data_IF_013650993879
#
_entry.id   IF_013650993879
#
_cell.length_a   1.000
_cell.length_b   1.000
_cell.length_c   1.000
_cell.angle_alpha   90.00
_cell.angle_beta   90.00
_cell.angle_gamma   90.00
#
_symmetry.space_group_name_H-M   'P 1'
#
loop_
_entity.id
_entity.type
_entity.pdbx_description
1 polymer ?
#
# COMPACT_ATOMS: atom_id res chain seq x y z
N UNK A 1 7.18 -16.69 6.78
CA UNK A 1 6.10 -15.44 6.69
C UNK A 1 6.52 -14.77 5.69
N UNK A 2 8.08 -14.02 5.73
CA UNK A 2 8.54 -12.88 4.65
C UNK A 2 8.45 -13.71 3.31
N UNK A 3 9.04 -14.79 3.11
CA UNK A 3 8.72 -15.43 1.53
C UNK A 3 7.63 -15.44 1.13
N UNK A 4 6.64 -15.65 2.01
CA UNK A 4 4.86 -15.77 1.69
C UNK A 4 4.22 -14.51 1.04
N UNK A 5 4.72 -13.41 1.81
CA UNK A 5 4.21 -12.00 1.89
C UNK A 5 4.97 -11.51 0.43
N UNK A 6 6.12 -11.96 0.12
CA UNK A 6 6.78 -11.86 -1.34
C UNK A 6 6.04 -12.12 -2.61
N UNK A 7 5.52 -13.67 -1.86
CA UNK A 7 5.16 -14.85 -3.14
C UNK A 7 3.51 -14.49 -3.62
N UNK A 8 3.06 -13.76 -2.36
CA UNK A 8 1.75 -12.92 -2.92
C UNK A 8 1.93 -11.36 -3.49
N UNK A 9 2.68 -10.99 -2.66
CA UNK A 9 3.04 -9.30 -3.82
C UNK A 9 3.06 -9.65 -5.29
N UNK A 10 4.16 -10.27 -5.56
CA UNK A 10 4.26 -10.87 -6.71
C UNK A 10 3.32 -11.62 -7.70
N UNK A 11 2.40 -12.69 -6.81
CA UNK A 11 1.41 -12.82 -7.81
C UNK A 11 0.00 -12.03 -8.20
N UNK A 12 -0.07 -10.58 -7.60
CA UNK A 12 -0.79 -9.54 -8.00
C UNK A 12 -0.57 -9.00 -9.19
N UNK A 13 -1.70 -8.45 -9.98
CA UNK A 13 -1.08 -7.73 -11.52
C UNK A 13 -1.71 -6.97 -11.48
N UNK A 14 -1.18 -5.92 -10.86
CA UNK A 14 -1.61 -3.90 -10.28
C UNK A 14 -1.67 -3.62 -11.31
N UNK A 15 -1.00 -3.90 -12.85
CA UNK A 15 -1.99 -3.21 -13.68
C UNK A 15 -2.70 -3.70 -14.81
N UNK A 16 -3.22 -4.64 -14.33
CA UNK A 16 -4.29 -5.49 -14.67
C UNK A 16 -5.58 -5.14 -14.01
N UNK A 17 -5.33 -4.99 -12.42
CA UNK A 17 -6.40 -4.24 -11.39
C UNK A 17 -6.87 -2.50 -11.88
N UNK A 18 -5.79 -2.24 -12.26
CA UNK A 18 -5.89 -0.47 -11.89
C UNK A 18 -6.40 0.07 -13.37
N UNK A 19 -6.40 -0.84 -14.79
CA UNK A 19 -6.53 -1.26 -15.89
C UNK A 19 -8.13 -1.09 -15.57
N UNK A 20 -8.50 -2.61 -14.79
CA UNK A 20 -9.79 -3.63 -15.32
C UNK A 20 -10.81 -2.84 -14.33
N UNK A 21 -10.08 -2.67 -13.03
CA UNK A 21 -11.72 -2.76 -12.54
C UNK A 21 -11.62 -0.88 -11.41
N UNK A 22 -10.57 -0.37 -11.84
CA UNK A 22 -10.46 0.91 -11.53
C UNK A 22 -10.56 2.09 -12.73
N UNK A 23 -10.55 1.42 -13.91
CA UNK A 23 -10.49 2.35 -15.05
C UNK A 23 -9.44 3.33 -15.04
N UNK A 24 -8.30 3.00 -14.54
CA UNK A 24 -6.92 3.88 -14.56
C UNK A 24 -6.82 5.60 -13.30
N UNK A 25 -7.78 5.33 -12.72
CA UNK A 25 -8.31 5.98 -11.33
C UNK A 25 -7.27 5.43 -10.26
N UNK A 26 -6.52 4.84 -10.51
CA UNK A 26 -5.59 4.24 -9.42
C UNK A 26 -4.33 4.30 -10.36
N UNK A 27 -2.99 4.06 -9.52
CA UNK A 27 -1.73 4.32 -10.69
C UNK A 27 -0.60 2.84 -9.42
N UNK A 28 -0.23 1.86 -10.27
CA UNK A 28 0.44 0.95 -9.48
C UNK A 28 1.16 1.24 -8.56
N UNK A 29 1.66 1.05 -7.28
CA UNK A 29 2.64 1.33 -6.23
C UNK A 29 4.01 1.22 -6.80
N UNK A 30 5.11 1.51 -6.61
CA UNK A 30 6.38 1.33 -7.04
C UNK A 30 7.21 1.73 -5.96
N UNK A 31 6.45 2.57 -4.96
CA UNK A 31 6.93 2.45 -3.26
C UNK A 31 6.23 2.68 -2.00
N UNK A 32 6.07 2.63 -0.69
CA UNK A 32 5.60 3.00 -0.04
C UNK A 32 4.88 4.68 0.73
N UNK A 33 5.29 5.40 -0.30
CA UNK A 33 4.67 6.44 0.01
C UNK A 33 3.76 6.83 -1.50
N UNK A 34 3.85 8.33 -1.65
CA UNK A 34 2.92 9.12 -2.78
C UNK A 34 4.42 9.45 -3.72
N UNK A 35 3.65 8.98 -5.17
CA UNK A 35 4.12 10.37 -6.35
C UNK A 35 4.31 11.92 -5.90
N UNK A 36 3.33 12.06 -5.17
CA UNK A 36 3.02 13.56 -4.73
C UNK A 36 4.11 13.96 -3.95
N UNK A 37 4.81 13.29 -2.93
CA UNK A 37 5.71 13.44 -1.92
C UNK A 37 6.73 13.69 -2.61
N UNK A 38 7.56 15.19 -1.97
CA UNK A 38 9.03 15.61 -2.34
C UNK A 38 9.76 14.60 -1.91
N UNK A 39 10.81 14.54 -2.74
CA UNK A 39 11.94 13.19 -2.65
C UNK A 39 11.37 11.81 -3.28
N UNK A 40 9.98 11.84 -3.72
CA UNK A 40 9.60 10.29 -4.09
C UNK A 40 10.21 9.75 -5.54
N UNK A 41 10.89 8.51 -5.02
CA UNK A 41 11.73 7.72 -6.17
C UNK A 41 10.64 6.34 -6.34
N UNK A 42 10.72 6.20 -7.52
CA UNK A 42 9.37 4.87 -8.21
C UNK A 42 10.69 4.03 -8.30
N UNK A 43 12.56 4.16 -8.46
CA UNK A 43 13.12 3.14 -8.13
C UNK A 43 14.07 3.29 -7.19
N UNK A 44 13.71 1.87 -5.83
CA UNK A 44 13.88 1.48 -4.51
C UNK A 44 14.42 0.00 -5.04
N UNK A 45 15.87 -0.26 -4.32
CA UNK A 45 16.37 -1.01 -4.62
C UNK A 45 15.49 -2.41 -3.50
N UNK A 46 14.81 -3.46 -4.27
CA UNK A 46 13.90 -4.60 -4.04
C UNK A 46 12.36 -3.95 -4.14
N UNK A 47 12.35 -3.18 -4.76
CA UNK A 47 11.00 -2.79 -4.74
C UNK A 47 10.27 -3.75 -6.50
N UNK A 48 11.01 -4.31 -7.36
CA UNK A 48 10.69 -5.36 -8.33
C UNK A 48 9.99 -6.70 -7.48
N UNK A 49 9.35 -6.68 -6.31
CA UNK A 49 8.88 -7.12 -5.92
C UNK A 49 7.27 -6.64 -5.28
N UNK A 50 7.46 -5.64 -6.52
CA UNK A 50 5.99 -5.45 -6.24
C UNK A 50 5.56 -5.74 -8.19
N UNK A 51 6.28 -5.59 -8.44
CA UNK A 51 5.84 -6.95 -10.47
C UNK A 51 5.49 -7.43 -10.18
N UNK A 52 4.24 -7.76 -11.47
CA UNK A 52 3.74 -9.33 -11.29
C UNK A 52 4.90 -10.38 -12.08
N UNK A 53 5.26 -11.47 -11.02
CA UNK A 53 5.52 -12.25 -11.48
C UNK A 53 5.21 -13.84 -11.10
N UNK A 54 4.86 -14.09 -11.78
CA UNK A 54 3.81 -15.62 -11.50
C UNK A 54 5.02 -16.61 -11.17
N UNK A 55 5.79 -16.36 -11.82
CA UNK A 55 7.14 -17.75 -11.79
C UNK A 55 7.67 -17.70 -10.32
N UNK A 56 8.35 -16.48 -10.17
CA UNK A 56 9.12 -16.42 -9.06
C UNK A 56 7.90 -16.54 -7.91
N UNK A 57 7.05 -15.60 -8.08
CA UNK A 57 5.63 -15.91 -6.66
C UNK A 57 5.63 -17.71 -5.91
N UNK A 58 5.55 -18.60 -7.45
CA UNK A 58 5.18 -19.96 -7.59
C UNK A 58 6.71 -20.53 -6.19
N UNK A 59 7.75 -20.26 -7.17
CA UNK A 59 9.07 -20.49 -6.62
C UNK A 59 9.44 -20.14 -5.09
N UNK A 60 9.15 -18.65 -4.64
CA UNK A 60 8.81 -18.41 -3.50
C UNK A 60 7.85 -19.28 -2.21
N UNK A 61 6.67 -19.13 -2.77
CA UNK A 61 5.63 -19.72 -2.11
C UNK A 61 6.17 -21.45 -2.23
N UNK A 62 6.74 -22.51 -2.39
CA UNK A 62 6.96 -23.84 -2.88
C UNK A 62 8.34 -23.67 -1.54
N UNK A 63 9.32 -22.81 -1.69
CA UNK A 63 10.40 -22.93 -0.74
C UNK A 63 9.82 -22.52 0.85
N UNK A 64 8.99 -21.43 1.17
CA UNK A 64 7.94 -21.14 1.93
C UNK A 64 7.65 -22.81 2.67
N UNK A 65 6.81 -23.51 1.79
CA UNK A 65 5.49 -24.80 1.85
C UNK A 65 7.14 -25.58 2.59
N UNK A 66 7.92 -25.74 1.76
CA UNK A 66 9.17 -26.23 2.28
C UNK A 66 9.53 -26.77 3.80
N UNK A 67 9.31 -25.45 4.24
CA UNK A 67 9.57 -24.65 5.64
C UNK A 67 8.62 -24.90 6.56
N UNK A 68 7.09 -24.72 6.41
CA UNK A 68 6.40 -24.88 7.11
C UNK A 68 5.14 -24.61 6.22
N UNK A 69 4.56 -25.87 5.56
CA UNK A 69 3.51 -26.12 4.74
C UNK A 69 2.24 -24.87 4.98
N UNK A 70 1.61 -24.69 4.00
CA UNK A 70 0.14 -23.39 4.22
C UNK A 70 -0.68 -24.80 4.34
N UNK A 71 -1.34 -23.97 5.42
CA UNK A 71 -3.03 -24.94 5.44
C UNK A 71 -3.97 -23.93 5.64
N UNK A 72 -5.02 -23.96 5.08
CA UNK A 72 -6.24 -23.25 5.36
C UNK A 72 -6.66 -22.18 4.04
N UNK A 73 -6.80 -21.01 3.99
CA UNK A 73 -7.26 -20.05 3.77
C UNK A 73 -6.64 -18.86 3.45
N UNK A 74 -6.31 -18.23 2.88
CA UNK A 74 -5.79 -16.53 2.60
C UNK A 74 -6.82 -16.06 2.78
N UNK A 75 -7.00 -14.87 3.30
CA UNK A 75 -7.96 -14.14 3.27
C UNK A 75 -7.84 -12.55 3.44
N UNK A 76 -8.50 -11.65 2.28
CA UNK A 76 -8.09 -10.12 2.61
C UNK A 76 -9.60 -9.31 3.43
N UNK A 77 -9.64 -9.20 4.52
CA UNK A 77 -10.49 -8.60 5.59
C UNK A 77 -10.67 -6.84 4.61
N UNK A 78 -11.98 -6.53 4.66
CA UNK A 78 -12.08 -5.49 4.13
C UNK A 78 -14.05 -4.39 4.60
N UNK A 79 -14.20 -3.58 4.72
CA UNK A 79 -15.05 -3.07 4.62
C UNK A 79 -15.69 -3.14 3.52
N UNK A 80 -17.18 -3.41 3.43
CA UNK A 80 -18.54 -3.42 2.06
C UNK A 80 -18.85 -2.30 1.92
N UNK A 81 -18.80 -0.91 3.23
CA UNK A 81 -19.14 0.09 2.36
C UNK A 81 -18.28 1.13 1.63
N UNK A 82 -17.19 0.63 1.30
CA UNK A 82 -15.81 1.43 1.33
C UNK A 82 -15.46 1.11 -0.47
N UNK A 83 -16.79 -0.28 -0.84
CA UNK A 83 -16.57 -0.63 -2.51
C UNK A 83 -15.43 -1.12 -2.96
N UNK A 84 -14.52 -1.83 -1.90
CA UNK A 84 -13.21 -2.96 -2.24
C UNK A 84 -13.98 -3.98 -2.54
N UNK A 85 -15.00 -4.59 -2.67
CA UNK A 85 -15.20 -5.78 -3.10
C UNK A 85 -14.80 -6.21 -4.65
N UNK A 86 -14.89 -5.29 -5.11
CA UNK A 86 -14.38 -5.69 -6.68
C UNK A 86 -12.82 -5.96 -6.54
N UNK A 87 -11.93 -4.88 -6.48
CA UNK A 87 -10.70 -5.25 -6.63
C UNK A 87 -10.02 -6.49 -5.43
N UNK A 88 -10.62 -6.32 -4.21
CA UNK A 88 -10.56 -7.67 -3.26
C UNK A 88 -10.54 -8.94 -4.13
N UNK A 89 -11.45 -9.18 -4.80
CA UNK A 89 -11.74 -10.27 -5.39
C UNK A 89 -11.12 -9.98 -6.59
N UNK A 90 -10.59 -9.23 -7.46
CA UNK A 90 -9.60 -9.42 -8.66
C UNK A 90 -8.20 -9.86 -7.95
N UNK A 91 -7.83 -9.42 -6.67
CA UNK A 91 -6.50 -9.62 -6.04
C UNK A 91 -6.46 -10.99 -5.96
N UNK A 92 -7.19 -11.49 -4.73
CA UNK A 92 -7.46 -12.96 -4.40
C UNK A 92 -7.61 -14.10 -5.58
N UNK A 93 -8.36 -13.49 -6.52
CA UNK A 93 -8.23 -14.61 -7.41
C UNK A 93 -6.88 -14.25 -8.40
N UNK A 94 -6.19 -13.38 -8.71
CA UNK A 94 -5.16 -13.40 -8.77
C UNK A 94 -3.91 -13.99 -8.38
N UNK A 95 -4.19 -14.37 -6.81
CA UNK A 95 -3.46 -14.88 -5.81
C UNK A 95 -3.81 -16.44 -5.89
N UNK A 96 -5.43 -16.77 -5.79
CA UNK A 96 -5.62 -18.05 -5.96
C UNK A 96 -5.10 -18.97 -7.56
N UNK A 97 -5.09 -17.88 -8.79
CA UNK A 97 -4.77 -18.44 -10.33
C UNK A 97 -2.83 -18.57 -9.72
N UNK A 98 -2.42 -17.84 -9.16
CA UNK A 98 -1.11 -18.01 -9.27
C UNK A 98 -0.27 -18.81 -8.25
N UNK A 99 -0.55 -18.54 -7.16
CA UNK A 99 -0.02 -19.90 -6.03
C UNK A 99 -0.74 -21.10 -5.89
N UNK A 100 -2.64 -21.47 -6.14
CA UNK A 100 -2.82 -22.55 -6.28
C UNK A 100 -3.54 -22.79 -4.53
N UNK A 101 -3.67 -21.96 -3.71
CA UNK A 101 -4.38 -21.50 -2.79
C UNK A 101 -5.54 -20.82 -2.68
N UNK A 102 -6.66 -21.66 -1.66
CA UNK A 102 -7.70 -20.99 -1.82
C UNK A 102 -7.53 -19.91 -0.61
N UNK A 103 -8.34 -18.12 -1.51
CA UNK A 103 -7.99 -17.21 -1.52
C UNK A 103 -9.07 -16.30 -1.24
N UNK A 104 -9.97 -15.25 -0.83
CA UNK A 104 -10.93 -14.94 -0.51
C UNK A 104 -11.11 -13.44 0.41
N UNK A 105 -12.04 -12.98 0.07
CA UNK A 105 -12.52 -11.77 0.45
C UNK A 105 -13.22 -11.91 1.82
N UNK A 106 -12.84 -11.05 2.95
CA UNK A 106 -13.78 -11.40 4.30
C UNK A 106 -14.26 -10.06 4.82
N UNK A 107 -15.82 -9.72 4.05
CA UNK A 107 -16.13 -8.50 4.27
C UNK A 107 -16.55 -8.07 5.67
N UNK A 108 -16.08 -6.70 6.41
CA UNK A 108 -17.05 -6.78 7.39
C UNK A 108 -17.78 -5.96 6.75
N UNK A 109 -19.25 -5.52 7.88
CA UNK A 109 -20.18 -4.35 7.54
C UNK A 109 -20.36 -3.58 7.15
N UNK A 110 -18.93 -2.70 8.24
CA UNK A 110 -18.64 -0.91 7.63
C UNK A 110 -17.22 -0.77 8.17
N UNK A 111 -16.67 0.21 7.86
CA UNK A 111 -14.96 0.85 8.03
C UNK A 111 -15.37 0.70 9.86
N UNK A 112 -16.00 0.96 10.48
CA UNK A 112 -15.88 0.90 12.27
C UNK A 112 -15.54 0.24 12.61
N UNK A 113 -16.38 -1.55 12.21
CA UNK A 113 -16.31 -2.76 13.07
C UNK A 113 -14.86 -3.20 11.87
N UNK A 114 -14.31 -3.13 11.36
CA UNK A 114 -13.20 -3.09 10.77
C UNK A 114 -12.08 -2.61 11.38
N UNK A 115 -12.29 -1.72 11.52
CA UNK A 115 -11.39 -0.65 12.37
C UNK A 115 -11.13 -1.22 13.62
N UNK A 116 -12.12 -1.35 14.47
CA UNK A 116 -12.33 -1.89 15.74
C UNK A 116 -11.55 -3.40 16.01
N UNK A 117 -11.84 -4.07 15.49
CA UNK A 117 -10.84 -5.21 14.89
C UNK A 117 -9.34 -5.47 14.81
N UNK A 118 -9.30 -4.21 14.08
CA UNK A 118 -7.69 -3.90 13.63
C UNK A 118 -7.01 -2.97 14.79
N UNK A 119 -7.93 -2.39 15.37
CA UNK A 119 -7.13 -1.74 17.01
C UNK A 119 -6.91 -2.34 17.91
N UNK A 120 -8.00 -3.46 18.43
CA UNK A 120 -8.28 -4.24 19.36
C UNK A 120 -6.92 -5.39 19.16
N UNK A 121 -6.56 -5.84 17.60
CA UNK A 121 -5.57 -6.87 17.46
C UNK A 121 -6.52 -8.08 17.60
N UNK A 122 -8.02 -8.02 17.07
CA UNK A 122 -8.92 -9.47 16.94
C UNK A 122 -8.62 -9.76 16.04
N UNK A 123 -8.17 -8.85 14.42
CA UNK A 123 -8.48 -9.42 13.13
C UNK A 123 -7.24 -10.48 13.29
N UNK A 124 -7.50 -11.97 12.01
CA UNK A 124 -6.45 -12.52 11.68
C UNK A 124 -6.57 -12.56 10.13
N UNK A 125 -5.24 -12.58 9.81
CA UNK A 125 -5.00 -12.65 8.28
C UNK A 125 -4.68 -11.63 7.79
N UNK A 126 -4.60 -10.84 6.43
CA UNK A 126 -4.81 -9.40 6.03
C UNK A 126 -5.78 -8.92 5.77
N UNK A 127 -5.62 -7.80 5.94
CA UNK A 127 -6.68 -6.22 6.12
C UNK A 127 -6.15 -5.58 4.43
N UNK A 128 -6.97 -4.88 4.55
CA UNK A 128 -6.93 -3.07 3.56
C UNK A 128 -6.40 -2.15 4.57
N UNK A 129 -6.17 -2.10 3.76
CA UNK A 129 -5.71 -0.23 4.44
C UNK A 129 -5.66 1.01 3.74
N UNK A 130 -4.87 1.96 4.10
CA UNK A 130 -5.03 3.07 3.29
C UNK A 130 -4.35 4.32 4.21
N UNK A 131 -3.84 5.40 3.27
CA UNK A 131 -2.82 6.47 3.82
C UNK A 131 -3.54 7.57 2.74
N UNK A 132 -3.53 8.82 3.91
CA UNK A 132 -3.41 10.29 3.17
C UNK A 132 -2.86 10.89 3.89
N UNK A 133 -1.58 11.24 3.38
CA UNK A 133 -1.12 12.25 4.22
C UNK A 133 -0.99 13.74 4.24
N UNK A 134 -0.71 13.61 5.92
CA UNK A 134 -0.76 15.84 6.37
C UNK A 134 -0.05 16.35 5.80
N UNK A 135 0.79 16.02 4.93
CA UNK A 135 1.81 16.75 4.50
C UNK A 135 2.97 15.91 3.19
N UNK A 136 3.25 16.41 2.40
CA UNK A 136 3.58 15.90 1.21
C UNK A 136 5.16 15.42 1.19
N UNK A 137 5.37 15.04 2.57
CA UNK A 137 6.64 14.28 2.80
C UNK A 137 6.99 13.08 3.25
N UNK A 138 8.07 12.54 2.37
CA UNK A 138 8.09 10.78 2.79
C UNK A 138 7.72 10.39 4.00
N UNK A 139 8.49 11.14 5.42
CA UNK A 139 8.27 10.80 6.52
C UNK A 139 6.55 10.56 7.23
N UNK A 140 6.22 11.29 6.59
CA UNK A 140 4.34 11.08 6.60
C UNK A 140 3.91 9.86 6.32
N UNK A 141 4.90 8.74 5.91
CA UNK A 141 4.42 7.82 5.18
C UNK A 141 4.77 6.75 5.83
N UNK A 142 6.01 6.80 6.09
CA UNK A 142 6.93 5.80 6.47
C UNK A 142 6.97 6.05 8.65
N UNK A 143 6.68 6.68 9.17
CA UNK A 143 7.07 7.15 10.69
C UNK A 143 5.97 6.33 11.18
N UNK A 144 5.35 6.89 10.52
CA UNK A 144 3.51 6.46 11.79
C UNK A 144 2.73 5.11 11.32
N UNK A 145 3.39 4.58 9.56
CA UNK A 145 2.62 3.28 9.69
C UNK A 145 3.61 2.42 9.76
N UNK A 146 5.30 2.55 9.84
CA UNK A 146 6.00 1.50 10.16
C UNK A 146 6.89 1.55 10.81
N UNK A 147 7.10 2.74 11.60
CA UNK A 147 8.36 2.76 12.81
C UNK A 147 7.32 1.72 13.79
N UNK A 148 8.57 1.67 14.91
CA UNK A 148 8.08 0.85 15.69
C UNK A 148 6.97 1.48 16.78
N UNK A 149 5.95 0.96 17.19
CA UNK A 149 4.83 2.11 18.42
C UNK A 149 4.38 3.06 17.21
N UNK A 150 4.96 3.55 16.47
CA UNK A 150 3.99 4.20 15.14
C UNK A 150 2.23 4.69 15.30
N UNK A 151 1.74 5.76 15.06
CA UNK A 151 0.48 5.56 15.65
C UNK A 151 -0.42 4.64 14.93
N UNK A 152 0.02 4.91 13.43
CA UNK A 152 -0.92 4.03 12.87
C UNK A 152 -0.48 2.76 11.84
N UNK A 153 0.68 2.32 12.76
CA UNK A 153 1.16 0.96 12.72
C UNK A 153 0.37 -0.61 12.99
N UNK A 154 -0.74 -0.54 12.25
CA UNK A 154 -1.39 -1.63 12.48
C UNK A 154 -0.95 -2.68 12.46
N UNK A 155 -0.16 -3.33 11.47
CA UNK A 155 0.83 -4.75 11.50
C UNK A 155 1.85 -5.43 12.69
N UNK A 156 1.74 -3.85 13.77
CA UNK A 156 2.86 -4.06 15.09
C UNK A 156 4.35 -4.65 14.34
N UNK A 157 4.66 -3.86 13.01
CA UNK A 157 6.06 -3.75 12.65
C UNK A 157 7.05 -2.97 13.10
N UNK A 158 8.01 -4.12 13.41
CA UNK A 158 9.08 -3.45 14.42
C UNK A 158 10.47 -4.39 13.73
N UNK A 159 11.68 -3.45 13.74
CA UNK A 159 13.27 -3.35 13.04
C UNK A 159 13.44 -1.91 13.93
N UNK A 160 14.97 -2.45 14.52
CA UNK A 160 15.58 -1.33 14.87
C UNK A 160 16.43 -0.72 13.95
N UNK A 161 16.75 -1.10 12.37
CA UNK A 161 17.41 -0.74 11.31
C UNK A 161 16.70 0.25 10.81
N UNK A 162 15.45 -0.17 10.40
CA UNK A 162 14.57 0.84 9.96
C UNK A 162 13.96 1.92 11.04
N UNK A 163 13.90 2.03 11.99
CA UNK A 163 14.31 2.59 13.24
C UNK A 163 15.02 4.05 13.34
N UNK A 164 16.33 3.32 13.31
CA UNK A 164 17.43 4.08 13.24
C UNK A 164 17.76 4.60 11.90
N UNK A 165 17.04 4.58 10.75
CA UNK A 165 17.03 4.86 9.16
C UNK A 165 16.28 6.11 9.52
N UNK A 166 15.27 5.82 10.11
CA UNK A 166 13.63 7.28 10.67
C UNK A 166 14.54 8.45 11.05
N UNK A 167 15.01 7.61 12.32
CA UNK A 167 16.04 9.16 13.04
C UNK A 167 16.29 9.77 12.31
N UNK A 168 17.78 9.34 11.88
CA UNK A 168 18.96 9.34 10.72
C UNK A 168 18.36 10.43 9.75
N UNK A 169 17.03 10.20 8.97
CA UNK A 169 16.37 11.20 7.83
C UNK A 169 15.66 12.17 8.90
N UNK A 170 15.34 12.43 9.91
CA UNK A 170 14.34 13.01 10.50
C UNK A 170 15.21 14.04 10.82
N UNK A 171 16.51 14.18 11.40
CA UNK A 171 17.27 14.97 12.05
C UNK A 171 18.56 15.09 10.98
N UNK A 172 18.52 14.87 9.77
CA UNK A 172 18.97 14.88 8.67
C UNK A 172 18.90 16.89 8.06
N UNK A 173 20.10 17.49 7.68
CA UNK A 173 20.06 18.79 7.32
C UNK A 173 19.55 19.59 6.38
N UNK A 174 19.44 19.06 5.42
CA UNK A 174 19.09 19.20 3.98
C UNK A 174 17.72 18.23 3.43
N UNK A 175 17.01 18.77 2.63
CA UNK A 175 15.44 18.04 2.65
C UNK A 175 16.23 16.79 1.47
N UNK A 176 17.60 17.27 0.62
CA UNK A 176 17.71 15.70 -0.37
C UNK A 176 18.64 14.62 0.57
N UNK A 177 19.28 15.07 1.52
CA UNK A 177 19.55 14.25 3.15
C UNK A 177 18.70 13.75 3.57
N UNK A 178 17.77 14.14 3.80
CA UNK A 178 16.50 13.21 4.30
C UNK A 178 15.76 12.60 3.63
N UNK A 179 15.14 12.68 2.32
CA UNK A 179 15.05 12.20 1.32
C UNK A 179 15.70 10.86 0.94
N UNK A 180 17.08 10.95 0.59
CA UNK A 180 17.98 10.14 0.05
C UNK A 180 17.90 9.01 1.75
N UNK A 181 17.94 9.39 2.64
CA UNK A 181 17.38 8.22 4.35
C UNK A 181 16.60 7.68 4.11
N UNK A 182 15.10 8.83 3.94
CA UNK A 182 14.16 7.65 3.97
C UNK A 182 13.97 6.75 2.41
N UNK A 183 14.45 7.09 1.54
CA UNK A 183 14.13 5.90 0.24
C UNK A 183 15.05 5.00 0.83
N UNK A 184 15.91 5.35 1.84
CA UNK A 184 16.97 3.85 1.79
C UNK A 184 16.15 2.91 2.91
N UNK A 185 15.58 3.78 3.49
CA UNK A 185 14.54 2.89 4.44
C UNK A 185 13.83 2.08 4.37
N UNK A 186 12.74 2.51 3.19
CA UNK A 186 12.09 1.93 2.23
C UNK A 186 12.93 0.35 1.83
N UNK A 187 14.04 0.25 1.26
CA UNK A 187 14.97 -0.86 1.14
C UNK A 187 14.59 -1.87 1.91
N UNK A 188 14.77 -1.56 3.39
CA UNK A 188 13.65 -2.39 4.43
C UNK A 188 12.50 -3.12 4.92
N UNK A 189 11.73 -2.37 4.12
CA UNK A 189 10.37 -2.18 4.21
C UNK A 189 10.20 -3.63 2.96
N UNK A 190 10.94 -3.15 1.42
CA UNK A 190 10.64 -4.33 0.76
C UNK A 190 11.62 -5.64 0.62
N UNK A 191 12.12 -5.47 1.58
CA UNK A 191 13.13 -6.41 2.14
C UNK A 191 12.00 -7.52 3.01
N UNK A 192 11.13 -7.24 3.96
CA UNK A 192 10.50 -7.61 4.93
C UNK A 192 8.94 -7.50 4.75
N UNK A 193 8.50 -6.79 3.51
CA UNK A 193 7.26 -6.86 3.21
C UNK A 193 6.11 -6.78 4.55
N UNK A 194 5.92 -5.40 5.28
CA UNK A 194 5.14 -5.71 6.61
C UNK A 194 3.43 -5.71 5.90
N UNK A 195 3.63 -4.60 4.73
CA UNK A 195 2.43 -4.10 4.53
C UNK A 195 2.45 -4.63 2.81
N UNK A 196 2.17 -4.67 1.84
CA UNK A 196 1.65 -4.69 0.34
C UNK A 196 1.42 -3.48 -0.44
N UNK A 197 1.99 -2.87 -0.82
CA UNK A 197 1.56 -1.45 -1.31
C UNK A 197 1.09 -1.84 -2.84
N UNK A 198 0.03 -1.47 -3.05
CA UNK A 198 -1.47 -2.04 -4.46
C UNK A 198 -0.86 -0.91 -5.66
N UNK A 199 -1.71 0.46 -5.09
CA UNK A 199 -1.71 2.04 -5.64
C UNK A 199 -1.89 2.88 -5.09
N UNK A 200 -1.18 3.73 -5.56
CA UNK A 200 -1.95 4.82 -5.11
C UNK A 200 -3.68 5.65 -5.90
N UNK A 201 -4.09 6.48 -5.06
CA UNK A 201 -5.57 7.14 -5.56
C UNK A 201 -5.45 8.11 -6.40
N UNK A 202 -5.52 7.71 -7.69
CA UNK A 202 -5.87 9.48 -8.22
C UNK A 202 -6.74 10.49 -8.46
N UNK A 203 -6.46 11.67 -7.68
CA UNK A 203 -8.16 12.56 -7.95
C UNK A 203 -8.51 12.18 -8.93
N UNK A 204 -10.10 12.36 -8.36
CA UNK A 204 -11.05 12.40 -9.68
C UNK A 204 -12.36 13.25 -9.32
N UNK A 205 -13.03 14.05 -10.18
CA UNK A 205 -13.55 15.29 -9.43
C UNK A 205 -14.67 15.51 -10.76
N UNK A 206 -15.72 15.68 -10.64
CA UNK A 206 -16.69 16.13 -11.96
C UNK A 206 -17.05 17.76 -11.48
N UNK A 207 -16.96 18.55 -12.54
CA UNK A 207 -17.66 20.09 -12.37
C UNK A 207 -18.42 20.45 -13.69
N UNK A 208 -19.36 21.80 -12.89
CA UNK A 208 -19.96 22.17 -14.40
C UNK A 208 -19.02 22.77 -15.45
N UNK A 209 -19.97 22.47 -16.95
CA UNK A 209 -19.19 23.31 -17.52
C UNK A 209 -19.02 24.48 -17.90
N UNK A 210 -20.18 25.23 -16.36
CA UNK A 210 -19.93 26.97 -16.38
C UNK A 210 -18.83 27.36 -15.55
N UNK A 211 -18.14 26.63 -15.33
CA UNK A 211 -16.61 26.52 -14.23
C UNK A 211 -15.56 26.67 -15.27
N UNK A 212 -14.16 27.34 -14.70
CA UNK A 212 -12.88 26.81 -15.28
C UNK A 212 -12.15 26.69 -14.14
N UNK A 213 -10.72 26.64 -14.13
CA UNK A 213 -9.99 26.48 -13.56
C UNK A 213 -9.91 25.74 -12.75
N UNK A 214 -10.65 24.17 -12.29
CA UNK A 214 -10.44 23.58 -11.62
C UNK A 214 -9.43 22.87 -11.49
N UNK A 215 -8.29 22.88 -10.46
CA UNK A 215 -7.42 22.37 -10.03
C UNK A 215 -7.37 21.63 -8.62
N UNK A 216 -6.48 20.32 -8.27
CA UNK A 216 -6.50 20.01 -7.13
C UNK A 216 -5.49 19.84 -6.49
N UNK A 217 -5.19 20.03 -5.27
CA UNK A 217 -4.16 20.38 -4.31
C UNK A 217 -3.30 18.74 -4.49
N UNK A 218 -2.24 18.89 -3.72
CA UNK A 218 -1.39 17.33 -3.30
C UNK A 218 -2.04 16.41 -2.34
N UNK A 219 -3.13 16.93 -1.46
CA UNK A 219 -3.97 16.87 -0.67
C UNK A 219 -5.14 16.34 -1.23
N UNK A 220 -5.57 16.32 -2.41
CA UNK A 220 -6.16 16.21 -3.29
C UNK A 220 -8.01 16.92 -2.51
N UNK A 221 -7.99 18.04 -2.20
CA UNK A 221 -8.39 19.49 -2.12
C UNK A 221 -8.44 19.91 -3.31
N UNK A 222 -9.99 20.20 -4.02
CA UNK A 222 -10.09 21.20 -4.80
C UNK A 222 -9.68 22.78 -4.18
N UNK A 223 -8.84 23.51 -5.68
CA UNK A 223 -8.47 24.37 -5.03
C UNK A 223 -9.21 25.46 -5.48
N UNK A 224 -10.31 25.74 -4.36
CA UNK A 224 -11.50 26.84 -5.10
C UNK A 224 -11.54 27.81 -4.99
N UNK A 225 -10.14 28.34 -4.94
CA UNK A 225 -9.57 29.88 -4.90
C UNK A 225 -9.14 30.62 -6.20
N UNK A 226 -8.88 29.09 -7.00
CA UNK A 226 -8.58 29.52 -8.38
C UNK A 226 -10.01 29.31 -9.35
N UNK A 227 -10.87 28.78 -8.98
CA UNK A 227 -12.34 28.60 -9.87
C UNK A 227 -12.67 29.78 -10.02
N UNK A 228 -13.08 30.03 -11.08
CA UNK A 228 -13.43 31.07 -12.27
C UNK A 228 -15.00 30.70 -13.22
N UNK A 229 -15.59 31.63 -12.60
CA UNK A 229 -17.51 31.48 -13.91
C UNK A 229 -17.01 31.37 -14.72
N UNK A 230 -17.31 30.86 -15.78
CA UNK A 230 -17.30 31.59 -17.58
C UNK A 230 -18.34 32.45 -18.06
#
# INVERSE_FOLDING_TARGET
GKLRRQAISLAINREEVTEKIFNKTRTPAKDFTTPVAEGYSADIAGNDVLAYNPEKAKELWAKADEMSPFTGEFSIAYNADGGHQGWVDAVTNSIKNTLGIEAVGNPYPDFKSLRDDITNRTISGAFRSGWQGDYPGLGNFLAPLYGTGGSSNDGDYSNPDFDAKLKEAASAKTSEESNALYNQSQETLFKDLPAIPLWYANVTGGYSENVSNVDFGWNTTPLYYKITRK
#
